data_IF_015608252577
#
_entry.id   IF_015608252577
#
_cell.length_a   1.000
_cell.length_b   1.000
_cell.length_c   1.000
_cell.angle_alpha   90.00
_cell.angle_beta   90.00
_cell.angle_gamma   90.00
#
_symmetry.space_group_name_H-M   'P 1'
#
loop_
_entity.id
_entity.type
_entity.pdbx_description
1 polymer ?
#
# COMPACT_ATOMS: atom_id res chain seq x y z
N UNK A 1 -12.86 -10.38 8.64
CA UNK A 1 -12.11 -11.64 8.48
C UNK A 1 -11.58 -11.60 7.24
N UNK A 2 -12.13 -11.97 5.99
CA UNK A 2 -11.38 -11.96 4.68
C UNK A 2 -10.13 -11.10 4.15
N UNK A 3 -9.99 -9.85 4.08
CA UNK A 3 -9.21 -9.12 4.00
C UNK A 3 -8.29 -9.09 4.82
N UNK A 4 -7.72 -9.61 6.00
CA UNK A 4 -6.77 -9.87 6.77
C UNK A 4 -5.93 -11.13 6.27
N UNK A 5 -6.69 -12.12 5.77
CA UNK A 5 -5.56 -13.82 5.06
C UNK A 5 -5.55 -12.87 3.82
N UNK A 6 -6.29 -11.88 2.89
CA UNK A 6 -5.96 -11.16 1.81
C UNK A 6 -4.89 -10.60 1.81
N UNK A 7 -4.42 -9.51 2.75
CA UNK A 7 -3.21 -8.86 3.24
C UNK A 7 -2.06 -9.96 3.18
N UNK A 8 -2.37 -11.02 4.62
CA UNK A 8 -0.99 -11.76 5.08
C UNK A 8 -0.16 -12.50 3.30
N UNK A 9 -1.27 -13.25 2.51
CA UNK A 9 -1.31 -13.90 1.27
C UNK A 9 -0.57 -13.07 0.41
N UNK A 10 -0.90 -11.84 0.31
CA UNK A 10 -0.17 -10.66 -0.63
C UNK A 10 0.97 -10.18 0.10
N UNK A 11 1.05 -9.95 1.00
CA UNK A 11 2.22 -9.91 1.61
C UNK A 11 3.93 -10.99 1.15
N UNK A 12 3.01 -12.51 1.89
CA UNK A 12 4.20 -13.60 1.31
C UNK A 12 4.21 -13.73 -0.15
N UNK A 13 3.20 -13.45 -0.84
CA UNK A 13 3.60 -13.04 -2.36
C UNK A 13 4.25 -12.37 -2.87
N UNK A 14 4.59 -11.41 -2.43
CA UNK A 14 4.95 -9.95 -2.75
C UNK A 14 6.72 -10.35 -2.96
N UNK A 15 6.14 -11.00 -0.75
CA UNK A 15 8.24 -11.25 -0.65
C UNK A 15 9.15 -12.26 -1.48
N UNK A 16 8.08 -13.25 -2.18
CA UNK A 16 8.76 -13.87 -3.02
C UNK A 16 8.83 -13.48 -4.41
N UNK A 17 8.07 -12.61 -4.78
CA UNK A 17 8.74 -12.04 -6.27
C UNK A 17 9.35 -11.22 -6.27
N UNK A 18 10.08 -10.37 -5.07
CA UNK A 18 11.33 -9.12 -4.58
C UNK A 18 12.25 -10.25 -4.36
N UNK A 19 12.42 -11.83 -4.40
CA UNK A 19 13.35 -12.18 -3.47
C UNK A 19 13.86 -12.17 -2.53
N UNK A 20 13.19 -11.47 -1.67
CA UNK A 20 13.21 -11.64 -0.09
C UNK A 20 13.37 -13.11 0.26
N UNK A 21 12.59 -13.87 0.34
CA UNK A 21 12.74 -15.17 0.57
C UNK A 21 10.98 -15.71 0.44
N UNK A 22 11.03 -17.24 1.43
CA UNK A 22 9.77 -17.36 1.58
C UNK A 22 9.05 -17.08 2.52
N UNK A 23 8.01 -16.23 2.99
CA UNK A 23 7.40 -16.46 3.71
C UNK A 23 6.01 -16.70 4.21
N UNK A 24 5.88 -17.42 5.91
CA UNK A 24 5.08 -17.95 6.17
C UNK A 24 4.27 -16.95 6.63
N UNK A 25 2.63 -17.53 5.91
CA UNK A 25 1.49 -16.36 5.89
C UNK A 25 1.23 -16.41 7.74
N UNK A 26 0.96 -17.42 8.21
CA UNK A 26 0.75 -17.74 9.53
C UNK A 26 1.69 -16.85 10.65
N UNK A 27 3.05 -16.86 10.58
CA UNK A 27 3.57 -15.52 11.13
C UNK A 27 3.25 -14.14 10.54
N UNK A 28 2.82 -13.55 9.69
CA UNK A 28 2.00 -12.51 8.80
C UNK A 28 0.66 -12.13 9.28
N UNK A 29 0.08 -13.13 9.69
CA UNK A 29 -1.21 -13.22 10.43
C UNK A 29 -1.17 -12.98 12.15
N UNK A 30 -0.22 -13.69 12.71
CA UNK A 30 -0.39 -13.43 14.11
C UNK A 30 0.17 -12.23 14.29
N UNK A 31 1.39 -12.03 13.51
CA UNK A 31 1.45 -10.29 13.67
C UNK A 31 0.84 -9.22 13.56
N UNK A 32 -0.37 -9.31 12.76
CA UNK A 32 -1.28 -8.58 12.75
C UNK A 32 -2.23 -8.72 13.76
N UNK A 33 -2.87 -10.05 14.31
CA UNK A 33 -3.30 -10.01 15.44
C UNK A 33 -2.72 -8.90 17.13
N UNK A 34 -1.24 -9.05 16.71
CA UNK A 34 -0.75 -8.89 17.61
C UNK A 34 -0.72 -7.44 17.74
N UNK A 35 -1.07 -6.86 16.75
CA UNK A 35 -1.06 -5.15 16.49
C UNK A 35 -2.13 -4.59 16.25
N UNK A 36 -3.07 -5.27 16.16
CA UNK A 36 -4.51 -5.50 16.19
C UNK A 36 -5.42 -5.69 17.36
N UNK A 37 -4.50 -6.35 18.71
CA UNK A 37 -5.04 -6.32 19.84
C UNK A 37 -5.29 -5.47 20.65
N UNK A 38 -4.53 -4.45 20.68
CA UNK A 38 -4.97 -3.14 21.23
C UNK A 38 -6.56 -2.10 20.97
N UNK A 39 -6.72 -2.14 19.60
CA UNK A 39 -8.53 -1.79 19.09
C UNK A 39 -9.20 -2.67 19.33
N UNK A 40 -9.47 -3.72 20.33
CA UNK A 40 -10.49 -4.48 20.73
C UNK A 40 -11.81 -3.38 22.09
N UNK A 41 -12.61 -3.17 21.45
CA UNK A 41 -13.60 -2.26 21.68
C UNK A 41 -12.81 -0.52 21.84
N UNK A 42 -11.94 -0.22 20.61
CA UNK A 42 -11.56 1.49 20.33
C UNK A 42 -11.99 1.81 19.28
N UNK A 43 -10.75 2.58 18.80
CA UNK A 43 -10.27 3.44 17.82
C UNK A 43 -10.06 2.83 16.91
N UNK A 44 -10.28 2.26 15.26
CA UNK A 44 -9.77 2.36 13.90
C UNK A 44 -8.37 1.94 14.46
N UNK A 45 -7.68 1.03 13.89
CA UNK A 45 -5.49 1.47 13.75
C UNK A 45 -5.53 0.74 12.35
N UNK A 46 -4.66 2.12 11.88
CA UNK A 46 -4.15 1.39 10.68
C UNK A 46 -2.70 0.91 11.22
N UNK A 47 -2.92 -0.75 10.51
CA UNK A 47 -1.64 -1.10 10.58
C UNK A 47 -0.83 -1.22 9.48
N UNK A 48 0.67 -0.88 9.42
CA UNK A 48 1.52 -1.62 8.78
C UNK A 48 2.50 -2.46 9.11
N UNK A 49 2.57 -3.71 7.79
CA UNK A 49 3.52 -4.67 8.10
C UNK A 49 4.53 -4.67 7.08
N UNK A 50 5.46 -4.92 7.37
CA UNK A 50 6.92 -4.77 6.33
C UNK A 50 7.47 -5.95 5.82
N UNK A 51 8.04 -6.96 4.86
CA UNK A 51 8.85 -7.83 4.71
C UNK A 51 9.97 -7.53 4.61
N UNK A 52 11.25 -7.72 5.13
CA UNK A 52 12.56 -7.17 4.92
C UNK A 52 13.38 -8.76 4.58
N UNK A 53 14.30 -9.01 3.25
CA UNK A 53 14.87 -9.58 3.06
C UNK A 53 16.07 -9.47 4.00
N UNK A 54 16.96 -10.76 4.71
CA UNK A 54 18.20 -11.06 5.36
C UNK A 54 18.54 -12.29 4.99
N UNK A 55 20.35 -12.63 5.71
CA UNK A 55 20.77 -13.23 5.45
C UNK A 55 20.19 -15.11 5.80
N UNK A 56 19.19 -15.10 7.08
CA UNK A 56 18.59 -15.52 7.85
C UNK A 56 16.96 -15.75 7.09
N UNK A 57 16.50 -15.43 6.09
CA UNK A 57 15.16 -15.76 5.36
C UNK A 57 14.35 -13.85 5.65
N UNK A 58 13.27 -14.23 5.79
CA UNK A 58 12.41 -13.33 5.56
C UNK A 58 12.36 -12.69 7.28
N UNK A 59 12.19 -11.66 7.09
CA UNK A 59 12.35 -10.59 8.75
C UNK A 59 11.01 -9.70 8.68
N UNK A 60 9.99 -9.78 9.50
CA UNK A 60 8.63 -8.84 9.67
C UNK A 60 8.84 -8.00 10.46
N UNK A 61 8.34 -7.19 10.10
CA UNK A 61 8.26 -5.65 11.14
C UNK A 61 6.97 -4.79 10.85
N UNK A 62 6.87 -4.52 11.71
CA UNK A 62 5.27 -3.93 12.40
C UNK A 62 4.99 -2.59 12.59
N UNK A 63 3.83 -1.68 12.30
CA UNK A 63 3.36 -0.95 13.61
C UNK A 63 2.31 -0.51 13.63
N UNK A 64 1.28 -0.51 14.37
CA UNK A 64 -0.19 0.05 14.40
C UNK A 64 -0.22 1.93 14.80
N UNK A 65 -0.80 2.89 13.97
CA UNK A 65 -1.38 4.00 14.64
C UNK A 65 -2.64 4.20 14.62
N UNK A 66 -3.44 5.57 15.38
CA UNK A 66 -4.88 5.71 15.04
C UNK A 66 -4.92 5.91 13.77
N UNK A 67 -5.72 5.20 13.53
CA UNK A 67 -6.88 5.36 12.03
C UNK A 67 -7.50 6.78 12.13
N UNK A 68 -6.81 8.33 11.53
CA UNK A 68 -7.27 9.17 11.44
C UNK A 68 -8.71 8.57 10.41
N UNK A 69 -9.31 9.71 10.50
CA UNK A 69 -10.85 9.38 9.78
C UNK A 69 -10.67 10.32 8.25
N UNK A 70 -10.77 9.70 6.52
CA UNK A 70 -10.69 10.39 5.84
C UNK A 70 -11.57 11.16 5.70
N UNK A 71 -11.72 12.49 4.45
CA UNK A 71 -12.86 13.15 4.49
C UNK A 71 -13.23 12.86 3.57
N UNK A 72 -15.35 12.89 3.99
CA UNK A 72 -16.21 12.46 2.97
C UNK A 72 -16.24 12.69 1.77
N UNK A 73 -15.52 13.92 1.26
CA UNK A 73 -15.35 13.73 0.06
C UNK A 73 -13.83 14.20 -0.27
N UNK A 74 -13.26 13.24 -1.49
CA UNK A 74 -11.91 13.62 -1.88
C UNK A 74 -11.90 14.18 -3.10
N UNK A 75 -10.63 15.07 -2.99
CA UNK A 75 -10.40 16.27 -4.44
C UNK A 75 -8.93 15.73 -5.20
N UNK A 76 -9.35 15.87 -6.08
CA UNK A 76 -7.91 14.84 -7.13
C UNK A 76 -8.01 15.25 -8.11
N UNK A 77 -6.62 15.98 -8.01
CA UNK A 77 -5.74 16.27 -9.62
C UNK A 77 -4.84 15.34 -10.17
N UNK A 78 -4.91 15.78 -11.58
CA UNK A 78 -3.80 14.78 -12.60
C UNK A 78 -2.77 14.95 -12.29
N UNK A 79 -1.73 13.58 -11.95
CA UNK A 79 -0.60 13.68 -12.07
C UNK A 79 0.18 14.55 -13.30
N UNK A 80 1.29 15.06 -12.91
CA UNK A 80 2.21 15.87 -13.97
C UNK A 80 3.07 15.31 -15.37
N UNK A 81 3.47 13.96 -14.49
CA UNK A 81 4.21 12.80 -15.43
C UNK A 81 3.32 11.75 -15.82
N UNK A 82 3.79 11.41 -16.82
CA UNK A 82 2.97 9.62 -17.41
C UNK A 82 3.18 8.66 -16.62
N UNK A 83 2.87 7.80 -15.99
CA UNK A 83 2.58 6.15 -15.12
C UNK A 83 3.83 5.53 -16.06
N UNK A 84 4.56 5.12 -15.28
CA UNK A 84 5.88 4.43 -15.38
C UNK A 84 5.47 3.16 -16.52
N UNK A 85 4.56 2.77 -16.42
CA UNK A 85 3.69 1.36 -17.16
C UNK A 85 3.95 0.25 -16.53
N UNK A 86 3.71 -0.45 -16.96
CA UNK A 86 4.12 -1.94 -16.18
C UNK A 86 5.69 -2.10 -16.12
N UNK A 87 5.98 -2.88 -14.77
CA UNK A 87 6.84 -3.61 -14.88
C UNK A 87 6.77 -4.29 -14.20
N UNK A 88 8.16 -5.29 -13.74
CA UNK A 88 8.02 -7.13 -13.73
C UNK A 88 7.46 -6.82 -11.96
N UNK A 89 7.46 -5.62 -11.04
CA UNK A 89 7.09 -5.29 -10.01
C UNK A 89 5.82 -4.36 -9.66
N UNK A 90 5.39 -4.57 -10.83
CA UNK A 90 4.09 -3.36 -10.89
C UNK A 90 2.90 -3.99 -10.22
N UNK A 91 2.59 -5.30 -9.80
CA UNK A 91 1.69 -6.37 -9.02
C UNK A 91 1.84 -6.00 -7.83
N UNK A 92 3.50 -5.33 -7.00
CA UNK A 92 4.24 -6.06 -6.13
C UNK A 92 4.31 -4.36 -5.31
N UNK A 93 3.41 -4.76 -4.09
CA UNK A 93 3.16 -3.43 -3.19
C UNK A 93 4.95 -3.40 -2.41
N UNK A 94 5.73 -2.60 -2.87
CA UNK A 94 7.03 -2.36 -1.97
C UNK A 94 7.34 -0.80 -1.81
N UNK A 95 8.43 -0.42 -1.04
CA UNK A 95 8.65 0.58 -0.89
C UNK A 95 9.29 1.80 -1.88
N UNK A 96 9.67 1.14 -3.23
CA UNK A 96 10.00 1.85 -4.68
C UNK A 96 8.60 2.76 -4.71
N UNK A 97 8.72 4.14 -3.99
CA UNK A 97 7.51 4.27 -4.54
C UNK A 97 7.62 5.86 -4.77
N UNK A 98 8.53 6.18 -4.82
CA UNK A 98 9.52 7.78 -4.92
C UNK A 98 7.87 8.02 -6.26
N UNK A 99 7.83 7.77 -7.11
CA UNK A 99 7.23 8.48 -8.73
C UNK A 99 5.38 8.70 -7.95
N UNK A 100 5.07 7.72 -6.78
CA UNK A 100 4.02 8.24 -6.31
C UNK A 100 3.57 8.92 -5.84
N UNK A 101 4.61 9.07 -4.47
CA UNK A 101 4.80 9.94 -3.57
C UNK A 101 4.79 11.45 -4.21
N UNK A 102 5.95 11.49 -5.26
CA UNK A 102 5.95 12.74 -5.99
C UNK A 102 4.15 13.40 -6.55
N UNK A 103 4.00 12.32 -6.97
CA UNK A 103 2.81 12.49 -7.92
C UNK A 103 1.55 13.45 -6.53
N UNK A 104 1.77 12.83 -5.64
CA UNK A 104 0.48 13.01 -4.24
C UNK A 104 1.54 13.98 -3.43
N UNK A 105 3.10 14.90 -3.39
CA UNK A 105 3.00 15.61 -2.91
C UNK A 105 2.95 16.85 -3.69
N UNK A 106 2.78 17.08 -4.90
CA UNK A 106 2.25 18.08 -5.88
C UNK A 106 0.84 17.72 -5.67
N UNK A 107 -0.05 16.78 -5.58
CA UNK A 107 -1.64 16.87 -5.49
C UNK A 107 -2.24 17.98 -4.36
N UNK A 108 -1.30 17.62 -3.45
CA UNK A 108 -1.15 18.31 -1.66
C UNK A 108 -1.31 19.61 -2.16
N UNK A 109 0.23 20.20 -2.94
CA UNK A 109 0.71 21.36 -2.64
C UNK A 109 -0.53 22.56 -3.52
N UNK A 110 -1.40 21.72 -4.06
CA UNK A 110 -2.62 22.15 -4.76
C UNK A 110 -4.23 22.31 -4.21
N UNK A 111 -3.86 21.64 -2.57
CA UNK A 111 -5.19 21.57 -2.35
C UNK A 111 -5.84 19.97 -2.07
N UNK A 112 -5.25 19.10 -2.98
CA UNK A 112 -6.05 18.00 -3.33
C UNK A 112 -5.26 16.39 -2.42
N UNK A 113 -6.45 15.41 -2.13
CA UNK A 113 -5.92 15.14 -1.50
C UNK A 113 -5.56 13.12 -2.42
N UNK A 114 -5.61 13.91 -3.66
CA UNK A 114 -4.94 12.35 -4.41
C UNK A 114 -4.67 12.80 -5.44
N UNK A 115 -3.51 12.45 -6.57
CA UNK A 115 -3.10 12.44 -7.70
C UNK A 115 -3.55 10.94 -8.58
N UNK A 116 -3.76 11.67 -9.49
CA UNK A 116 -4.94 10.38 -10.66
C UNK A 116 -3.90 10.43 -11.87
N UNK A 117 -3.37 9.27 -12.01
CA UNK A 117 -2.09 8.96 -12.96
C UNK A 117 -2.60 7.69 -13.99
N UNK A 118 -1.84 8.92 -15.17
CA UNK A 118 -2.28 8.45 -16.47
C UNK A 118 -1.27 7.74 -17.40
N UNK A 119 -1.14 6.61 -17.98
CA UNK A 119 0.00 6.63 -18.89
C UNK A 119 -0.01 7.30 -20.18
N UNK A 120 1.16 7.01 -21.15
CA UNK A 120 1.39 8.20 -21.99
C UNK A 120 0.84 8.03 -23.24
N UNK A 121 -0.55 7.23 -23.23
CA UNK A 121 -1.78 7.47 -24.08
C UNK A 121 -3.00 8.26 -23.91
N UNK A 122 -2.68 8.50 -22.20
CA UNK A 122 -3.38 9.35 -21.89
C UNK A 122 -4.92 8.41 -20.99
N UNK A 123 -4.61 6.99 -20.88
CA UNK A 123 -5.76 6.38 -20.20
C UNK A 123 -5.40 6.49 -18.89
N UNK A 124 -6.46 6.52 -18.16
CA UNK A 124 -6.11 6.46 -16.46
C UNK A 124 -6.13 4.98 -15.65
N UNK A 125 -4.97 5.19 -15.02
CA UNK A 125 -4.21 3.42 -14.84
C UNK A 125 -4.57 3.62 -13.15
N UNK A 126 -4.41 4.59 -12.27
CA UNK A 126 -4.75 4.60 -11.03
C UNK A 126 -4.74 5.69 -10.15
N UNK A 127 -4.87 5.95 -9.00
CA UNK A 127 -4.56 7.01 -7.95
C UNK A 127 -3.18 6.72 -7.16
N UNK A 128 -2.68 8.05 -6.72
CA UNK A 128 -1.16 7.46 -6.21
C UNK A 128 -0.96 6.79 -5.15
N UNK A 129 -2.49 6.58 -4.35
CA UNK A 129 -1.98 5.70 -3.08
C UNK A 129 -3.91 4.98 -3.19
N UNK A 130 -4.48 4.95 -4.23
CA UNK A 130 -6.13 3.85 -4.34
C UNK A 130 -6.17 3.39 -5.64
N UNK A 131 -6.90 3.07 -5.86
CA UNK A 131 -7.70 2.49 -7.71
C UNK A 131 -9.00 3.12 -7.49
N UNK A 132 -9.16 3.34 -8.72
CA UNK A 132 -10.43 4.12 -9.66
C UNK A 132 -11.46 3.28 -9.53
N UNK A 133 -12.51 3.08 -9.72
CA UNK A 133 -13.88 2.92 -9.84
C UNK A 133 -14.76 3.90 -10.67
N UNK A 134 -15.23 4.25 -11.90
CA UNK A 134 -16.35 5.38 -12.48
C UNK A 134 -17.31 4.37 -13.09
N UNK A 135 -18.21 5.13 -12.78
CA UNK A 135 -19.68 4.77 -12.78
C UNK A 135 -20.99 6.00 -13.52
#
# INVERSE_FOLDING_TARGET
>A
MWYRERHARRLARDARLLGLGELDVERALALLDELAAPSRGGAPLRIRVEAHGEAAGVRLRGAATQLDGDPALWRATTGCAPHPGASPTSAVKCTARQYWDDALAQARSVGAHEALLFDAQGFLVEGARSSLVVS
#
